data_IF_204041543083
#
_entry.id   IF_204041543083
#
_cell.length_a   1.000
_cell.length_b   1.000
_cell.length_c   1.000
_cell.angle_alpha   90.00
_cell.angle_beta   90.00
_cell.angle_gamma   90.00
#
_symmetry.space_group_name_H-M   'P 1'
#
loop_
_entity.id
_entity.type
_entity.pdbx_description
1 polymer ?
#
# COMPACT_ATOMS: atom_id res chain seq x y z
N UNK A 1 27.29 -18.85 -23.04
CA UNK A 1 26.07 -17.87 -22.83
C UNK A 1 26.94 -16.28 -22.31
N UNK A 2 26.81 -15.52 -23.42
CA UNK A 2 27.37 -14.23 -22.52
C UNK A 2 26.21 -13.59 -22.38
N UNK A 3 26.68 -12.64 -20.25
CA UNK A 3 26.30 -12.12 -19.75
C UNK A 3 26.17 -10.09 -20.50
N UNK A 4 25.45 -10.49 -21.38
CA UNK A 4 25.60 -9.22 -21.92
C UNK A 4 24.44 -8.23 -21.44
N UNK A 5 24.60 -7.50 -20.85
CA UNK A 5 22.45 -6.44 -20.28
C UNK A 5 21.58 -6.42 -21.71
N UNK A 6 20.84 -7.00 -20.87
CA UNK A 6 20.22 -6.82 -22.14
C UNK A 6 19.13 -5.50 -22.20
N UNK A 7 19.60 -4.46 -22.48
CA UNK A 7 18.69 -3.13 -22.62
C UNK A 7 17.50 -2.79 -23.50
N UNK A 8 17.09 -4.02 -24.19
CA UNK A 8 15.58 -4.14 -24.40
C UNK A 8 14.26 -3.60 -23.84
N UNK A 9 13.88 -2.08 -23.82
CA UNK A 9 12.75 -2.34 -23.43
C UNK A 9 11.26 -2.52 -23.15
N UNK A 10 10.84 -2.76 -22.60
CA UNK A 10 9.24 -4.16 -22.77
C UNK A 10 9.63 -5.38 -22.19
N UNK A 11 10.97 -5.70 -21.34
CA UNK A 11 10.82 -6.62 -20.74
C UNK A 11 10.12 -6.84 -19.51
N UNK A 12 9.72 -8.58 -19.60
CA UNK A 12 8.99 -8.74 -18.26
C UNK A 12 9.42 -8.85 -17.00
N UNK A 13 11.04 -8.38 -17.04
CA UNK A 13 11.52 -7.98 -15.78
C UNK A 13 11.60 -6.51 -15.61
N UNK A 14 11.17 -5.94 -16.89
CA UNK A 14 11.40 -4.45 -16.46
C UNK A 14 10.07 -3.49 -14.92
N UNK A 15 10.17 -3.28 -14.40
CA UNK A 15 9.76 -2.88 -13.19
C UNK A 15 9.14 -3.98 -12.48
N UNK A 16 9.51 -5.43 -12.44
CA UNK A 16 9.51 -6.17 -11.50
C UNK A 16 10.85 -5.36 -9.90
N UNK A 17 11.42 -5.31 -9.96
CA UNK A 17 12.23 -4.69 -8.83
C UNK A 17 11.70 -3.31 -8.45
N UNK A 18 11.21 -2.02 -9.23
CA UNK A 18 10.20 -1.27 -8.72
C UNK A 18 8.94 -1.43 -8.13
N UNK A 19 8.47 -2.69 -8.52
CA UNK A 19 7.19 -3.38 -7.51
C UNK A 19 7.38 -3.88 -6.19
N UNK A 20 8.96 -4.44 -6.43
CA UNK A 20 9.39 -5.10 -4.96
C UNK A 20 9.75 -4.15 -4.13
N UNK A 21 10.37 -3.19 -4.55
CA UNK A 21 10.61 -1.90 -3.43
C UNK A 21 9.25 -1.52 -2.77
N UNK A 22 8.21 -0.83 -3.92
CA UNK A 22 7.44 -0.70 -3.17
C UNK A 22 6.37 -1.70 -1.84
N UNK A 23 6.33 -2.96 -2.63
CA UNK A 23 5.46 -3.82 -1.93
C UNK A 23 6.31 -3.70 0.06
N UNK A 24 7.73 -3.92 -0.49
CA UNK A 24 8.56 -3.49 1.14
C UNK A 24 8.15 -1.80 1.53
N UNK A 25 8.16 -1.12 0.90
CA UNK A 25 8.31 0.32 1.40
C UNK A 25 6.45 0.00 2.42
N UNK A 26 5.47 -0.36 1.52
CA UNK A 26 4.45 -0.64 2.15
C UNK A 26 4.24 -1.64 3.34
N UNK A 27 4.78 -2.58 3.50
CA UNK A 27 4.78 -3.50 4.46
C UNK A 27 5.71 -2.72 5.90
N UNK A 28 6.72 -1.75 5.77
CA UNK A 28 7.44 -0.97 6.50
C UNK A 28 6.47 0.05 7.11
N UNK A 29 5.27 0.42 6.46
CA UNK A 29 4.76 1.77 6.62
C UNK A 29 4.40 1.69 8.00
N UNK A 30 3.93 0.57 8.65
CA UNK A 30 4.08 0.45 10.31
C UNK A 30 4.78 1.12 11.23
N UNK A 31 5.60 0.73 11.23
CA UNK A 31 6.91 1.02 12.15
C UNK A 31 7.78 2.50 12.02
N UNK A 32 6.98 2.68 10.80
CA UNK A 32 7.36 4.54 9.89
C UNK A 32 6.43 5.21 10.06
N UNK A 33 5.17 5.27 10.82
CA UNK A 33 3.94 6.09 10.81
C UNK A 33 3.36 6.46 10.05
N UNK A 34 3.24 5.26 8.90
CA UNK A 34 3.14 5.64 7.48
C UNK A 34 4.21 6.41 6.48
N UNK A 35 5.48 7.16 6.89
CA UNK A 35 5.72 7.61 5.84
C UNK A 35 6.17 7.00 5.14
N UNK A 36 6.71 5.58 5.02
CA UNK A 36 7.22 4.71 3.95
C UNK A 36 6.06 4.62 2.83
N UNK A 37 5.21 4.65 3.00
CA UNK A 37 4.15 4.25 2.38
C UNK A 37 3.92 5.29 1.32
N UNK A 38 4.05 6.57 1.36
CA UNK A 38 4.38 7.61 0.19
C UNK A 38 5.76 7.20 -0.37
N UNK A 39 6.75 7.05 0.13
CA UNK A 39 7.66 6.72 -0.52
C UNK A 39 7.75 5.61 -2.17
N UNK A 40 7.04 4.21 -1.60
CA UNK A 40 6.40 3.68 -1.70
C UNK A 40 5.29 3.88 -3.34
N UNK A 41 4.69 4.65 -2.45
CA UNK A 41 3.37 5.39 -3.79
C UNK A 41 4.32 5.90 -5.08
N UNK A 42 5.35 6.88 -4.48
CA UNK A 42 6.21 7.17 -5.39
C UNK A 42 6.94 7.05 -6.80
N UNK A 43 7.84 5.54 -5.84
CA UNK A 43 8.52 4.50 -6.62
C UNK A 43 7.29 3.91 -7.17
N UNK A 44 5.97 3.23 -7.13
CA UNK A 44 5.13 2.71 -8.03
C UNK A 44 4.55 3.84 -9.44
N UNK A 45 4.37 5.04 -9.01
CA UNK A 45 4.47 5.97 -10.03
C UNK A 45 5.36 6.12 -11.11
N UNK A 46 6.59 6.59 -10.32
CA UNK A 46 7.88 6.12 -11.20
C UNK A 46 8.17 4.84 -11.92
N UNK A 47 8.06 3.87 -11.29
CA UNK A 47 8.27 2.34 -12.14
C UNK A 47 6.71 2.34 -13.10
N UNK A 48 5.69 2.97 -12.91
CA UNK A 48 4.66 2.85 -13.84
C UNK A 48 4.58 3.08 -15.64
N UNK A 49 5.84 3.79 -15.71
CA UNK A 49 5.49 4.02 -16.80
C UNK A 49 6.76 2.78 -17.57
N UNK A 50 7.44 2.07 -17.28
CA UNK A 50 8.84 1.39 -17.72
C UNK A 50 8.10 -0.07 -17.45
N UNK A 51 7.35 -0.33 -16.41
CA UNK A 51 7.18 -2.11 -16.37
C UNK A 51 5.34 -2.23 -17.43
N UNK A 52 5.92 -3.65 -17.80
CA UNK A 52 5.07 -4.21 -18.34
C UNK A 52 4.71 -5.21 -17.97
N UNK A 53 3.41 -6.17 -18.79
CA UNK A 53 3.12 -7.44 -18.22
C UNK A 53 2.65 -7.82 -16.30
N UNK A 54 3.41 -8.56 -15.60
CA UNK A 54 2.63 -9.09 -14.64
C UNK A 54 3.05 -7.92 -13.39
N UNK A 55 4.62 -7.50 -13.34
CA UNK A 55 5.09 -6.11 -12.67
C UNK A 55 4.05 -5.01 -12.69
N UNK A 56 3.72 -4.35 -13.84
CA UNK A 56 2.61 -3.36 -14.20
C UNK A 56 0.87 -3.77 -13.33
N UNK A 57 0.64 -4.92 -13.01
CA UNK A 57 -0.33 -5.33 -12.50
C UNK A 57 -0.22 -4.80 -11.09
N UNK A 58 0.90 -5.82 -10.65
CA UNK A 58 1.41 -5.00 -9.20
C UNK A 58 1.08 -3.86 -8.80
N UNK A 59 2.00 -3.14 -9.49
CA UNK A 59 2.15 -1.28 -9.73
C UNK A 59 1.04 -0.68 -9.41
N UNK A 60 0.29 -1.02 -10.58
CA UNK A 60 -1.39 -0.85 -10.87
C UNK A 60 -2.34 -1.18 -9.12
N UNK A 61 -1.60 -2.28 -8.71
CA UNK A 61 -2.77 -2.71 -7.93
C UNK A 61 -1.79 -1.87 -6.62
N UNK A 62 -0.91 -1.93 -6.00
CA UNK A 62 -0.49 -1.42 -5.50
C UNK A 62 -1.27 0.50 -5.04
N UNK A 63 -0.92 0.96 -6.67
CA UNK A 63 -1.37 2.20 -6.22
C UNK A 63 -2.75 2.04 -6.09
N UNK A 64 -3.76 1.67 -6.57
CA UNK A 64 -5.24 0.72 -5.90
C UNK A 64 -5.00 1.05 -4.61
N UNK A 65 -4.89 0.19 -4.08
CA UNK A 65 -4.33 0.42 -2.77
C UNK A 65 -3.97 1.40 -1.86
N UNK A 66 -3.06 1.66 -2.18
CA UNK A 66 -2.78 2.85 -1.63
C UNK A 66 -4.29 4.19 -1.11
N UNK A 67 -4.89 4.19 -2.27
CA UNK A 67 -5.87 5.11 -2.87
C UNK A 67 -7.09 4.55 -2.24
N UNK A 68 -7.33 3.17 -2.02
CA UNK A 68 -8.21 2.80 -1.45
C UNK A 68 -8.47 3.03 0.47
N UNK A 69 -7.49 2.61 0.62
CA UNK A 69 -6.48 2.80 1.98
C UNK A 69 -6.35 4.38 2.58
N UNK A 70 -5.91 5.37 2.38
CA UNK A 70 -5.66 6.73 1.88
C UNK A 70 -7.20 7.14 2.46
N UNK A 71 -8.21 7.37 1.58
CA UNK A 71 -9.44 7.53 1.86
C UNK A 71 -10.37 6.93 2.71
N UNK A 72 -10.10 5.87 3.47
CA UNK A 72 -10.64 5.41 4.59
C UNK A 72 -9.99 5.46 5.31
N UNK A 73 -8.69 5.75 5.47
CA UNK A 73 -8.23 6.44 6.23
C UNK A 73 -8.11 7.86 7.27
N UNK A 74 -8.67 8.71 6.20
CA UNK A 74 -9.41 10.09 6.19
C UNK A 74 -10.50 9.84 6.88
N UNK A 75 -11.45 9.16 6.07
CA UNK A 75 -12.81 8.56 7.15
C UNK A 75 -12.80 7.93 8.30
N UNK A 76 -11.62 8.03 8.77
CA UNK A 76 -11.96 6.94 10.69
C UNK A 76 -11.23 7.85 10.88
N UNK A 77 -10.05 8.80 10.52
CA UNK A 77 -9.66 9.99 11.36
C UNK A 77 -10.55 11.00 11.34
N UNK A 78 -11.30 11.54 10.86
CA UNK A 78 -12.74 12.43 10.70
C UNK A 78 -13.80 11.57 11.92
N UNK A 79 -13.80 10.26 12.12
CA UNK A 79 -14.67 9.73 13.14
C UNK A 79 -14.05 9.41 14.25
N UNK A 80 -13.19 9.44 14.58
CA UNK A 80 -12.18 9.97 15.39
C UNK A 80 -12.30 11.08 16.21
N UNK A 81 -11.70 12.05 15.25
CA UNK A 81 -11.93 13.25 15.19
C UNK A 81 -13.29 13.75 16.16
N UNK A 82 -14.39 13.18 15.16
CA UNK A 82 -15.97 13.45 15.63
C UNK A 82 -16.36 13.11 17.19
N UNK A 83 -16.18 11.87 17.24
CA UNK A 83 -15.89 11.10 18.78
C UNK A 83 -15.38 11.78 19.54
N UNK A 84 -14.39 11.74 19.98
CA UNK A 84 -13.51 12.32 20.49
C UNK A 84 -13.91 13.96 21.37
N UNK A 85 -14.65 14.79 19.98
CA UNK A 85 -15.33 16.02 20.13
C UNK A 85 -16.83 15.81 21.39
N UNK A 86 -17.21 14.28 20.49
CA UNK A 86 -18.22 14.22 21.21
C UNK A 86 -18.05 13.37 22.90
N UNK A 87 -17.10 12.75 23.29
CA UNK A 87 -16.71 12.17 24.30
C UNK A 87 -16.59 12.90 25.42
N UNK A 88 -16.55 14.33 24.95
CA UNK A 88 -16.60 15.47 26.22
C UNK A 88 -18.03 15.68 26.88
N UNK A 89 -19.62 15.13 26.37
CA UNK A 89 -20.31 14.45 27.14
C UNK A 89 -20.40 13.12 27.23
N UNK A 90 -19.36 12.68 27.57
CA UNK A 90 -19.39 11.16 27.71
C UNK A 90 -19.69 10.07 26.36
N UNK A 91 -21.07 10.46 25.21
CA UNK A 91 -21.33 9.85 24.58
C UNK A 91 -20.56 9.36 23.73
N UNK A 92 -19.25 9.99 23.51
CA UNK A 92 -18.54 9.72 22.07
C UNK A 92 -17.73 8.44 22.30
N UNK A 93 -17.44 7.98 23.49
CA UNK A 93 -16.53 6.89 24.12
C UNK A 93 -17.03 5.85 23.25
N UNK A 94 -18.06 5.12 23.10
CA UNK A 94 -18.12 4.03 22.22
C UNK A 94 -17.64 4.10 20.49
N UNK A 95 -18.07 5.49 19.89
CA UNK A 95 -18.51 6.03 18.84
C UNK A 95 -16.28 5.86 18.96
N UNK A 96 -15.50 6.69 19.74
CA UNK A 96 -14.02 6.42 19.38
C UNK A 96 -13.21 5.38 19.61
N UNK A 97 -13.85 4.21 20.32
CA UNK A 97 -13.82 3.02 20.40
C UNK A 97 -13.85 2.39 19.42
N UNK A 98 -14.92 2.43 18.56
CA UNK A 98 -15.31 2.09 17.21
C UNK A 98 -14.30 2.64 16.34
N UNK A 99 -14.17 3.86 15.62
CA UNK A 99 -13.57 3.89 14.54
C UNK A 99 -11.74 3.76 15.12
N UNK A 100 -11.32 3.68 16.36
CA UNK A 100 -10.10 3.05 16.42
C UNK A 100 -10.03 1.91 15.88
N UNK A 101 -11.00 0.64 16.60
CA UNK A 101 -11.17 -0.65 16.18
C UNK A 101 -11.33 -0.54 14.16
N UNK A 102 -11.77 0.23 13.61
CA UNK A 102 -12.04 0.18 12.21
C UNK A 102 -10.39 0.55 11.87
N UNK A 103 -9.91 1.39 12.21
CA UNK A 103 -8.30 2.17 11.93
C UNK A 103 -7.53 1.05 12.10
N UNK A 104 -7.77 0.59 13.10
CA UNK A 104 -6.61 -0.72 13.57
C UNK A 104 -7.00 -2.34 12.47
N UNK A 105 -8.12 -2.02 12.10
CA UNK A 105 -8.39 -3.14 11.03
C UNK A 105 -8.54 -2.70 9.63
N UNK A 106 -8.12 -2.09 9.68
CA UNK A 106 -7.90 -1.01 8.38
C UNK A 106 -6.15 -1.42 8.00
N UNK A 107 -5.62 -0.88 9.19
CA UNK A 107 -4.36 -1.54 8.87
C UNK A 107 -3.54 -2.39 8.92
N UNK A 108 -4.43 -3.41 9.91
CA UNK A 108 -3.61 -5.38 9.41
C UNK A 108 -4.72 -5.47 8.00
N UNK A 109 -5.35 -5.05 7.50
CA UNK A 109 -6.07 -5.46 6.27
C UNK A 109 -5.23 -5.07 4.83
N UNK A 110 -4.48 -3.85 5.00
CA UNK A 110 -3.36 -2.80 4.18
C UNK A 110 -2.09 -3.65 4.12
N UNK A 111 -1.78 -4.69 5.67
CA UNK A 111 -0.55 -5.10 5.71
C UNK A 111 -0.89 -6.52 4.84
N UNK A 112 -1.74 -7.35 5.40
CA UNK A 112 -2.52 -8.47 4.94
C UNK A 112 -1.76 -8.49 3.43
N UNK A 113 -2.84 -7.63 2.73
CA UNK A 113 -3.03 -6.92 1.36
C UNK A 113 -1.11 -7.20 0.65
N UNK A 114 -0.77 -6.30 1.38
CA UNK A 114 0.95 -6.03 0.83
C UNK A 114 1.60 -6.81 0.98
N UNK A 115 1.76 -7.79 2.04
CA UNK A 115 2.43 -9.45 2.44
C UNK A 115 1.88 -10.39 1.05
N UNK A 116 0.72 -10.42 0.68
CA UNK A 116 0.16 -11.26 -0.76
C UNK A 116 0.69 -10.63 -1.22
N UNK A 117 0.68 -9.30 -2.22
CA UNK A 117 1.10 -8.60 -3.03
C UNK A 117 2.60 -9.01 -3.70
N UNK A 118 3.49 -8.68 -2.13
CA UNK A 118 4.44 -9.04 -2.03
C UNK A 118 4.95 -10.89 -3.04
N UNK A 119 4.28 -11.50 -1.90
CA UNK A 119 4.39 -12.93 -2.39
C UNK A 119 3.78 -13.30 -3.78
N UNK A 120 3.13 -12.96 -4.36
CA UNK A 120 2.43 -13.30 -5.77
C UNK A 120 3.24 -12.70 -6.92
N UNK A 121 4.17 -11.47 -6.33
CA UNK A 121 5.46 -10.77 -7.34
C UNK A 121 6.69 -11.68 -7.26
N UNK A 122 6.51 -12.34 -6.34
CA UNK A 122 8.21 -12.81 -6.23
C UNK A 122 7.86 -14.61 -6.94
N UNK A 123 6.80 -14.72 -6.64
CA UNK A 123 6.43 -16.39 -7.48
C UNK A 123 5.57 -15.72 -9.25
N UNK A 124 6.00 -14.79 -9.42
CA UNK A 124 5.50 -14.41 -10.82
C UNK A 124 4.29 -14.60 -11.42
N UNK A 125 3.17 -14.64 -10.32
CA UNK A 125 1.65 -14.60 -10.14
C UNK A 125 1.04 -13.11 -10.41
N UNK A 126 0.14 -13.24 -11.32
CA UNK A 126 -0.87 -12.16 -11.46
C UNK A 126 -1.77 -11.38 -9.88
N UNK A 127 -1.51 -10.70 -9.46
CA UNK A 127 -2.47 -10.40 -8.28
C UNK A 127 -4.14 -10.53 -7.97
#
# INVERSE_FOLDING_TARGET
MTNEPNFIAGQPSEGKVGALIAWALFILSIPSANVLVLIGLVVSYVTRGTATGVARQHIEAQIRLFWSVFWWTIAAWVGIFVSALASFVLIGIPFLLLFLLVWFLLSVWFTIKSVIGLLNLLNDKPI
#
